data_IF_641366661178
#
_entry.id   IF_641366661178
#
_cell.length_a   1.000
_cell.length_b   1.000
_cell.length_c   1.000
_cell.angle_alpha   90.00
_cell.angle_beta   90.00
_cell.angle_gamma   90.00
#
_symmetry.space_group_name_H-M   'P 1'
#
loop_
_entity.id
_entity.type
_entity.pdbx_description
1 polymer ?
#
# COMPACT_ATOMS: atom_id res chain seq x y z
N UNK A 1 -4.36 -11.18 4.38
CA UNK A 1 -5.17 -9.75 3.83
C UNK A 1 -4.26 -9.68 2.90
N UNK A 2 -4.53 -9.38 1.77
CA UNK A 2 -3.42 -9.14 0.36
C UNK A 2 -3.52 -7.86 0.20
N UNK A 3 -2.31 -6.34 0.14
CA UNK A 3 -2.07 -5.55 0.01
C UNK A 3 -1.56 -5.55 -1.31
N UNK A 4 -2.69 -4.90 -2.42
CA UNK A 4 -2.01 -4.51 -3.91
C UNK A 4 -1.77 -3.25 -4.12
N UNK A 5 -0.74 -2.47 -5.00
CA UNK A 5 -0.38 -1.59 -5.28
C UNK A 5 -0.21 -1.08 -6.89
N UNK A 6 -0.84 -0.10 -7.37
CA UNK A 6 0.90 0.57 -8.31
C UNK A 6 0.95 2.23 -8.46
N UNK A 7 2.04 1.99 -8.59
CA UNK A 7 3.34 2.89 -8.49
C UNK A 7 4.89 2.50 -8.26
N UNK A 8 6.00 3.25 -8.78
CA UNK A 8 6.95 2.93 -8.47
C UNK A 8 7.66 2.90 -7.26
N UNK A 9 8.77 2.08 -7.05
CA UNK A 9 9.15 1.85 -5.91
C UNK A 9 8.42 1.90 -4.23
N UNK A 10 7.61 0.73 -4.42
CA UNK A 10 6.42 0.88 -2.80
C UNK A 10 7.61 -0.12 -1.83
N UNK A 11 7.37 0.20 -0.78
CA UNK A 11 7.84 -0.45 0.36
C UNK A 11 7.01 -0.69 1.36
N UNK A 12 6.82 -1.97 1.82
CA UNK A 12 5.95 -2.79 2.60
C UNK A 12 6.84 -3.14 4.00
N UNK A 13 5.78 -2.98 4.77
CA UNK A 13 6.45 -3.41 6.23
C UNK A 13 5.15 -3.94 7.33
N UNK A 14 4.98 -4.71 7.61
CA UNK A 14 4.01 -5.64 8.43
C UNK A 14 4.39 -5.56 9.94
N UNK A 15 3.84 -5.81 10.95
CA UNK A 15 4.46 -5.68 12.23
C UNK A 15 3.48 -6.77 12.33
N UNK A 16 4.16 -7.93 11.49
CA UNK A 16 3.43 -9.87 11.66
C UNK A 16 3.99 -10.55 11.18
N UNK A 17 5.50 -10.62 11.13
CA UNK A 17 6.46 -11.22 10.85
C UNK A 17 7.05 -11.30 9.70
N UNK A 18 6.65 -11.12 8.96
CA UNK A 18 6.52 -10.60 7.67
C UNK A 18 7.78 -9.81 6.90
N UNK A 19 8.94 -9.92 6.80
CA UNK A 19 10.27 -9.33 6.20
C UNK A 19 9.35 -8.24 5.80
N UNK A 20 10.08 -7.01 5.53
CA UNK A 20 10.06 -5.91 4.86
C UNK A 20 10.40 -6.03 3.59
N UNK A 21 9.47 -5.86 2.70
CA UNK A 21 9.46 -6.12 1.11
C UNK A 21 10.21 -4.08 0.75
N UNK A 22 11.28 -4.02 0.30
CA UNK A 22 11.22 -3.09 -0.28
C UNK A 22 11.90 -2.76 -1.94
N UNK A 23 11.70 -1.56 -2.36
CA UNK A 23 11.51 -1.50 -4.27
C UNK A 23 11.12 -2.50 -4.82
N UNK A 24 9.62 -2.13 -4.29
CA UNK A 24 8.91 -3.71 -5.17
C UNK A 24 8.44 -2.63 -6.33
N UNK A 25 8.46 -3.49 -7.54
CA UNK A 25 8.26 -2.73 -8.95
C UNK A 25 6.05 -3.03 -9.43
N UNK A 26 5.50 -1.72 -10.04
CA UNK A 26 4.42 -1.95 -9.71
C UNK A 26 4.10 -2.90 -10.86
N UNK A 27 3.17 -4.17 -10.51
CA UNK A 27 1.77 -3.88 -9.63
C UNK A 27 2.56 -4.83 -8.45
N UNK A 28 2.27 -4.19 -7.51
CA UNK A 28 3.40 -4.80 -5.84
C UNK A 28 2.21 -5.74 -5.03
N UNK A 29 2.51 -6.81 -4.45
CA UNK A 29 1.73 -7.55 -4.14
C UNK A 29 2.26 -7.87 -2.81
N UNK A 30 1.52 -8.29 -1.70
CA UNK A 30 2.20 -8.70 -0.77
C UNK A 30 0.64 -9.41 0.49
N UNK A 31 0.95 -10.75 0.55
CA UNK A 31 0.50 -11.63 1.44
C UNK A 31 0.50 -11.37 2.84
N UNK A 32 -0.21 -11.10 3.84
CA UNK A 32 0.09 -10.42 5.16
C UNK A 32 -0.72 -11.73 5.96
N UNK A 33 -0.61 -12.63 6.80
CA UNK A 33 -0.86 -13.98 7.21
C UNK A 33 -1.27 -13.51 8.26
N UNK A 34 -2.62 -13.69 8.84
CA UNK A 34 -2.95 -13.12 10.32
C UNK A 34 -3.26 -11.92 10.68
N UNK A 35 -3.76 -11.07 9.85
CA UNK A 35 -3.51 -9.21 9.71
C UNK A 35 -4.99 -9.56 10.70
N UNK A 36 -5.33 -9.15 12.22
CA UNK A 36 -5.95 -9.42 13.55
C UNK A 36 -5.63 -8.11 14.06
N UNK A 37 -6.43 -7.66 15.08
CA UNK A 37 -6.37 -6.60 15.92
C UNK A 37 -4.91 -6.10 16.43
N UNK A 38 -4.96 -4.72 16.10
CA UNK A 38 -3.42 -4.20 17.06
C UNK A 38 -2.42 -4.49 15.48
N UNK A 39 -2.24 -5.55 14.77
CA UNK A 39 -1.48 -5.42 13.49
C UNK A 39 -1.43 -4.07 12.67
N UNK A 40 -0.71 -3.60 12.28
CA UNK A 40 -0.24 -2.38 11.63
C UNK A 40 0.76 -2.49 10.22
N UNK A 41 0.04 -2.37 8.97
CA UNK A 41 0.98 -2.38 7.95
C UNK A 41 1.45 -0.89 7.18
N UNK A 42 2.50 -0.74 7.15
CA UNK A 42 3.06 0.65 6.45
C UNK A 42 3.43 0.17 4.99
N UNK A 43 3.04 1.34 4.24
CA UNK A 43 3.33 1.42 2.58
C UNK A 43 4.20 1.95 2.71
N UNK A 44 5.23 2.69 1.65
CA UNK A 44 5.55 3.33 1.15
C UNK A 44 5.68 3.60 -0.23
N UNK A 45 5.72 4.78 -0.95
CA UNK A 45 5.15 4.68 -2.36
C UNK A 45 5.62 6.01 -3.27
N UNK A 46 6.24 5.87 -3.58
CA UNK A 46 6.49 7.15 -4.86
C UNK A 46 5.80 7.04 -6.53
N UNK A 47 5.20 7.98 -6.35
CA UNK A 47 4.33 8.00 -7.51
C UNK A 47 5.05 7.59 -8.85
N UNK A 48 4.56 7.00 -10.19
CA UNK A 48 5.24 7.40 -11.18
C UNK A 48 4.99 8.90 -11.63
N UNK A 49 6.26 9.45 -12.21
CA UNK A 49 6.38 10.81 -12.47
C UNK A 49 5.03 10.93 -13.90
N UNK A 50 4.33 11.82 -13.91
CA UNK A 50 3.27 11.87 -14.74
C UNK A 50 1.97 11.12 -14.37
N UNK A 51 2.01 10.62 -12.90
CA UNK A 51 0.99 9.80 -12.25
C UNK A 51 -0.66 10.59 -12.28
N UNK A 52 -1.39 10.39 -12.68
CA UNK A 52 -2.73 11.16 -12.28
C UNK A 52 -3.68 10.58 -10.88
N UNK A 53 -2.72 9.15 -10.66
CA UNK A 53 -3.62 8.49 -9.51
C UNK A 53 -2.27 7.38 -8.80
N UNK A 54 -2.62 6.73 -7.88
CA UNK A 54 -2.49 5.49 -7.18
C UNK A 54 -3.33 5.04 -6.45
N UNK A 55 -3.22 3.69 -6.26
CA UNK A 55 -4.02 2.99 -5.07
C UNK A 55 -3.30 1.74 -4.78
N UNK A 56 -4.13 1.58 -3.37
CA UNK A 56 -3.58 0.78 -2.59
C UNK A 56 -4.63 -0.17 -2.14
N UNK A 57 -4.76 -1.33 -2.37
CA UNK A 57 -6.20 -2.32 -2.20
C UNK A 57 -5.87 -2.66 -1.05
N UNK A 58 -6.08 -3.14 0.07
CA UNK A 58 -6.36 -4.33 1.22
C UNK A 58 -7.61 -5.42 0.74
N UNK A 59 -7.05 -6.39 0.33
CA UNK A 59 -8.31 -7.67 0.31
C UNK A 59 -8.09 -8.36 1.05
N UNK A 60 -9.26 -8.77 1.68
CA UNK A 60 -9.93 -10.51 1.92
C UNK A 60 -9.59 -11.23 0.99
N UNK A 61 -10.01 -12.58 1.59
CA UNK A 61 -10.18 -13.51 0.47
C UNK A 61 -11.32 -13.63 -0.65
N UNK A 62 -12.07 -12.37 -0.79
CA UNK A 62 -13.30 -12.23 -1.52
C UNK A 62 -13.35 -10.90 -2.25
N UNK A 63 -13.23 -10.26 -1.35
CA UNK A 63 -13.28 -8.64 -1.41
C UNK A 63 -12.01 -7.51 -0.99
N UNK A 64 -12.55 -6.38 -1.63
CA UNK A 64 -11.96 -5.29 -1.09
C UNK A 64 -12.38 -4.68 0.58
N UNK A 65 -11.49 -4.66 1.21
CA UNK A 65 -12.02 -4.25 2.68
C UNK A 65 -11.41 -2.74 2.67
N UNK A 66 -10.84 -2.28 1.79
CA UNK A 66 -10.25 -0.76 2.51
C UNK A 66 -9.75 -0.59 0.48
N UNK A 67 -10.46 0.64 -0.30
CA UNK A 67 -9.47 0.37 -0.80
C UNK A 67 -9.28 2.48 -0.89
N UNK A 68 -7.62 2.90 -0.78
CA UNK A 68 -6.85 3.83 -0.92
C UNK A 68 -6.61 4.67 -2.06
N UNK A 69 -7.17 5.77 -2.68
CA UNK A 69 -6.96 6.00 -4.07
C UNK A 69 -6.71 7.17 -4.47
N UNK A 70 -5.36 7.87 -4.16
CA UNK A 70 -4.90 8.91 -3.61
C UNK A 70 -5.21 9.37 -5.55
N UNK A 71 -5.57 11.05 -5.88
CA UNK A 71 -5.95 11.31 -7.32
C UNK A 71 -5.08 13.00 -7.15
N UNK A 72 -4.19 13.12 -7.99
CA UNK A 72 -3.42 14.24 -8.25
C UNK A 72 -4.19 14.96 -9.71
N UNK A 73 -5.04 16.13 -9.40
CA UNK A 73 -5.32 17.03 -10.44
C UNK A 73 -4.60 18.04 -10.79
N UNK A 74 -3.16 18.04 -10.75
CA UNK A 74 -1.82 18.48 -11.20
C UNK A 74 -0.51 17.62 -11.55
N UNK A 75 0.18 17.68 -12.26
CA UNK A 75 1.07 16.90 -13.28
C UNK A 75 1.96 16.78 -11.97
N UNK A 76 2.19 15.43 -11.60
CA UNK A 76 2.87 15.26 -9.90
C UNK A 76 4.29 15.45 -10.68
N UNK A 77 5.16 16.43 -10.90
CA UNK A 77 6.46 16.30 -11.69
C UNK A 77 7.33 15.64 -10.08
N UNK A 78 8.84 15.35 -10.83
CA UNK A 78 9.39 14.19 -10.58
C UNK A 78 9.21 14.16 -8.79
N UNK A 79 9.62 13.02 -8.20
CA UNK A 79 10.16 12.25 -7.55
C UNK A 79 9.06 12.91 -6.02
N UNK A 80 7.84 12.92 -6.14
CA UNK A 80 6.94 13.27 -4.91
C UNK A 80 6.63 12.14 -4.13
N UNK A 81 7.89 11.65 -2.74
CA UNK A 81 7.93 10.81 -1.99
C UNK A 81 6.11 10.86 -1.43
N UNK A 82 5.71 9.89 -1.20
CA UNK A 82 4.02 9.92 -0.51
C UNK A 82 4.28 9.02 0.70
N UNK A 83 4.47 9.04 1.91
CA UNK A 83 4.24 8.43 3.08
C UNK A 83 2.69 8.44 3.71
N UNK A 84 2.43 6.52 2.90
CA UNK A 84 1.36 6.23 3.54
C UNK A 84 1.18 5.58 4.84
N UNK A 85 0.59 6.09 5.93
CA UNK A 85 0.79 5.32 6.80
C UNK A 85 -0.76 5.05 7.62
N UNK A 86 -1.00 3.64 6.90
CA UNK A 86 -2.43 2.82 7.33
C UNK A 86 -2.05 1.95 7.99
N UNK A 87 -3.16 2.19 9.16
CA UNK A 87 -3.33 1.01 10.93
C UNK A 87 -4.21 1.00 10.12
N UNK A 88 -4.74 -0.11 9.96
CA UNK A 88 -6.21 -0.94 9.33
C UNK A 88 -6.09 -1.55 11.13
N UNK A 89 -7.35 -0.97 12.05
CA UNK A 89 -7.52 -1.66 13.17
C UNK A 89 -8.70 -2.31 12.96
N UNK A 90 -8.44 -3.65 12.67
CA UNK A 90 -9.94 -4.46 12.35
C UNK A 90 -10.06 -4.74 13.62
N UNK A 91 -11.47 -3.96 14.16
CA UNK A 91 -12.64 -4.25 15.60
C UNK A 91 -13.17 -5.27 14.90
N UNK A 92 -13.20 -6.97 15.18
CA UNK A 92 -14.29 -7.71 15.14
C UNK A 92 -15.35 -7.28 16.20
#
# INVERSE_FOLDING_TARGET
MRVEMIGTGASFAANTGVAAVYNSAAPAQLNIPSFDNGRRVRVVVIPLPGASRFHINFRTHSDIAYHFNPRFDVDVTQNTKILVRIALIIQL
#
